data_IF_597866997464
#
_entry.id   IF_597866997464
#
_cell.length_a   1.000
_cell.length_b   1.000
_cell.length_c   1.000
_cell.angle_alpha   90.00
_cell.angle_beta   90.00
_cell.angle_gamma   90.00
#
_symmetry.space_group_name_H-M   'P 1'
#
loop_
_entity.id
_entity.type
_entity.pdbx_description
1 polymer ?
#
# COMPACT_ATOMS: atom_id res chain seq x y z
N UNK A 1 21.58 3.77 8.95
CA UNK A 1 20.21 2.99 8.53
C UNK A 1 19.38 3.41 7.47
N UNK A 2 19.03 2.63 5.99
CA UNK A 2 18.32 3.46 5.01
C UNK A 2 17.08 2.26 5.26
N UNK A 3 16.15 3.53 4.79
CA UNK A 3 14.41 2.85 5.02
C UNK A 3 14.11 2.73 3.45
N UNK A 4 13.52 1.76 2.61
CA UNK A 4 13.48 1.89 1.35
C UNK A 4 12.03 0.69 1.17
N UNK A 5 10.84 1.24 -0.08
CA UNK A 5 10.13 0.42 -0.13
C UNK A 5 10.31 -0.90 -0.97
N UNK A 6 10.08 -1.69 -1.10
CA UNK A 6 10.33 -3.25 -1.21
C UNK A 6 9.35 -3.68 -2.08
N UNK A 7 8.13 -3.52 -2.09
CA UNK A 7 6.74 -3.66 -2.72
C UNK A 7 5.79 -3.34 -1.71
N UNK A 8 4.61 -3.05 -2.85
CA UNK A 8 3.39 -2.86 -2.30
C UNK A 8 2.81 -4.63 -2.67
N UNK A 9 2.13 -5.02 -1.64
CA UNK A 9 0.92 -6.31 -1.83
C UNK A 9 -0.41 -5.84 -1.42
N UNK A 10 -1.26 -6.12 -2.65
CA UNK A 10 -2.61 -5.97 -2.48
C UNK A 10 -3.71 -7.38 -2.03
N UNK A 11 -4.10 -7.85 -1.15
CA UNK A 11 -5.15 -9.06 -0.73
C UNK A 11 -6.42 -8.83 -1.58
N UNK A 12 -6.99 -8.87 -2.00
CA UNK A 12 -8.42 -8.94 -2.23
C UNK A 12 -9.25 -9.74 -1.48
N UNK A 13 -10.76 -10.11 -1.27
CA UNK A 13 -11.86 -11.00 -0.31
C UNK A 13 -10.90 -12.37 -0.49
N UNK A 14 -11.20 -12.74 -1.77
CA UNK A 14 -10.79 -14.59 -1.98
C UNK A 14 -9.28 -14.98 -2.13
N UNK A 15 -8.64 -13.83 -0.98
CA UNK A 15 -6.92 -14.27 -0.52
C UNK A 15 -6.03 -14.37 -2.10
N UNK A 16 -7.03 -13.95 -2.98
CA UNK A 16 -5.31 -13.35 -4.49
C UNK A 16 -4.72 -12.54 -4.19
N UNK A 17 -4.01 -12.01 -4.57
CA UNK A 17 -2.84 -11.71 -4.41
C UNK A 17 -2.65 -10.02 -5.87
N UNK A 18 -2.36 -9.36 -5.58
CA UNK A 18 -1.11 -8.34 -6.90
C UNK A 18 -0.37 -7.81 -6.38
N UNK A 19 1.21 -7.76 -6.52
CA UNK A 19 2.43 -7.45 -6.19
C UNK A 19 2.13 -6.02 -7.02
N UNK A 20 3.37 -5.18 -6.53
CA UNK A 20 3.99 -4.20 -7.36
C UNK A 20 5.31 -4.05 -6.57
N UNK A 21 6.22 -4.26 -7.31
CA UNK A 21 7.93 -4.53 -6.81
C UNK A 21 8.67 -3.51 -7.31
N UNK A 22 9.18 -2.68 -6.51
CA UNK A 22 10.51 -1.68 -6.56
C UNK A 22 11.40 -2.10 -6.86
N UNK A 23 12.63 -1.59 -7.27
CA UNK A 23 13.75 -1.60 -7.10
C UNK A 23 14.48 -0.54 -6.48
N UNK A 24 15.30 -1.39 -5.64
CA UNK A 24 16.08 -0.51 -3.70
C UNK A 24 17.10 -0.22 -4.74
N UNK A 25 17.38 1.02 -3.90
CA UNK A 25 19.31 1.59 -4.67
C UNK A 25 18.88 2.51 -5.71
N UNK A 26 17.75 3.03 -6.29
CA UNK A 26 17.66 3.62 -7.44
C UNK A 26 15.73 4.15 -7.80
N UNK A 27 16.26 5.31 -8.27
CA UNK A 27 14.58 5.70 -8.68
C UNK A 27 13.44 4.98 -9.32
N UNK A 28 12.52 5.13 -9.12
CA UNK A 28 11.80 3.82 -9.61
C UNK A 28 10.51 5.42 -10.69
N UNK A 29 10.48 4.72 -11.61
CA UNK A 29 9.81 5.31 -12.79
C UNK A 29 8.12 5.59 -12.75
N UNK A 30 6.95 5.42 -12.03
CA UNK A 30 5.56 4.92 -12.41
C UNK A 30 5.28 5.75 -13.28
N UNK A 31 4.79 5.21 -14.50
CA UNK A 31 4.01 5.38 -15.67
C UNK A 31 3.06 4.71 -16.19
N UNK A 32 1.84 5.07 -17.02
CA UNK A 32 0.37 4.95 -16.94
C UNK A 32 -0.56 6.01 -16.98
N UNK A 33 -1.97 5.92 -18.29
CA UNK A 33 -3.26 7.02 -18.35
C UNK A 33 -3.27 7.39 -17.25
N UNK A 34 -3.60 8.53 -16.74
CA UNK A 34 -4.50 9.44 -15.91
C UNK A 34 -5.60 7.91 -15.19
N UNK A 35 -5.94 8.51 -14.14
CA UNK A 35 -6.83 7.82 -13.50
C UNK A 35 -7.18 6.08 -13.24
N UNK A 36 -5.07 5.57 -13.31
CA UNK A 36 -5.24 4.43 -13.24
C UNK A 36 -4.49 3.82 -11.91
N UNK A 37 -5.07 4.37 -10.82
CA UNK A 37 -4.27 4.21 -9.93
C UNK A 37 -2.95 4.61 -9.31
N UNK A 38 -2.37 5.00 -10.14
CA UNK A 38 -0.89 5.44 -9.70
C UNK A 38 -0.90 6.54 -8.85
N UNK A 39 -1.96 7.64 -8.44
CA UNK A 39 -1.95 8.05 -7.14
C UNK A 39 -1.92 7.17 -6.03
N UNK A 40 -2.93 6.19 -5.92
CA UNK A 40 -3.20 5.45 -5.05
C UNK A 40 -1.75 4.71 -4.27
N UNK A 41 -0.83 4.53 -5.28
CA UNK A 41 0.56 4.41 -4.50
C UNK A 41 0.98 4.72 -3.61
N UNK A 42 1.20 6.10 -3.47
CA UNK A 42 1.80 6.60 -2.22
C UNK A 42 0.50 6.58 -1.28
N UNK A 43 -0.51 6.94 -1.56
CA UNK A 43 -1.60 6.85 -0.59
C UNK A 43 -1.61 5.13 0.72
N UNK A 44 -1.44 4.20 -0.35
CA UNK A 44 -1.26 2.73 0.12
C UNK A 44 0.17 2.95 1.45
N UNK A 45 1.51 3.37 0.59
CA UNK A 45 2.65 3.28 1.76
C UNK A 45 2.16 4.42 3.00
N UNK A 46 1.52 5.46 2.69
CA UNK A 46 1.08 6.31 4.09
C UNK A 46 0.33 6.00 4.74
N UNK A 47 -1.09 5.11 4.07
CA UNK A 47 -1.73 4.33 5.17
C UNK A 47 -1.08 3.48 6.28
N UNK A 48 -0.13 2.57 5.21
CA UNK A 48 0.42 1.15 6.26
C UNK A 48 1.80 1.81 6.66
N UNK A 49 2.42 3.09 6.97
CA UNK A 49 2.90 4.42 7.40
C UNK A 49 2.76 4.41 9.20
N UNK A 50 0.76 4.31 9.09
CA UNK A 50 0.68 5.04 9.91
C UNK A 50 -0.99 6.43 10.46
N UNK A 51 -0.76 6.38 8.65
CA UNK A 51 -1.51 7.47 8.22
C UNK A 51 -3.02 7.07 9.14
N UNK A 52 -3.50 8.12 10.20
CA UNK A 52 -5.24 7.38 10.60
C UNK A 52 -6.29 8.07 9.60
N UNK A 53 -5.93 8.93 8.73
CA UNK A 53 -6.94 9.03 6.84
C UNK A 53 -7.02 7.54 6.23
N UNK A 54 -8.00 7.08 5.76
CA UNK A 54 -7.88 6.63 4.76
C UNK A 54 -8.78 7.51 3.36
N UNK A 55 -7.19 7.25 2.89
CA UNK A 55 -7.12 8.32 1.82
C UNK A 55 -7.31 7.06 0.22
N UNK A 56 -6.97 6.08 0.30
CA UNK A 56 -6.75 5.61 -0.52
C UNK A 56 -8.23 5.77 -2.07
N UNK A 57 -8.03 6.51 -2.92
CA UNK A 57 -8.88 6.60 -3.93
C UNK A 57 -10.12 5.76 -4.33
N UNK A 58 -11.17 6.20 -4.28
CA UNK A 58 -12.93 5.28 -4.43
C UNK A 58 -12.90 4.15 -5.67
N UNK A 59 -13.09 3.60 -6.20
CA UNK A 59 -13.10 2.83 -6.96
C UNK A 59 -12.14 1.00 -7.23
N UNK A 60 -12.09 0.75 -8.35
CA UNK A 60 -11.41 -0.60 -8.17
C UNK A 60 -10.66 -1.22 -7.35
N UNK A 61 -9.77 -0.28 -6.61
CA UNK A 61 -8.76 -0.71 -5.58
C UNK A 61 -9.26 -0.45 -4.11
N UNK A 62 -10.27 0.32 -3.70
CA UNK A 62 -11.25 0.11 -2.41
C UNK A 62 -12.00 -0.90 -2.71
N UNK A 63 -12.45 -0.98 -3.73
CA UNK A 63 -13.79 -2.29 -4.03
C UNK A 63 -13.36 -3.43 -3.84
N UNK A 64 -12.37 -3.93 -4.25
CA UNK A 64 -11.38 -5.24 -4.54
C UNK A 64 -10.74 -5.40 -3.18
N UNK A 65 -10.05 -4.73 -2.84
CA UNK A 65 -8.75 -4.94 -1.61
C UNK A 65 -9.47 -5.19 -0.38
N UNK A 66 -9.23 -6.25 0.18
CA UNK A 66 -9.56 -6.91 1.55
C UNK A 66 -8.64 -5.99 3.05
N UNK A 67 -6.80 -6.07 2.08
CA UNK A 67 -5.45 -5.79 3.15
C UNK A 67 -4.86 -5.23 1.80
N UNK A 68 -4.40 -4.56 2.55
CA UNK A 68 -2.80 -3.52 1.61
C UNK A 68 -1.57 -3.43 2.63
N UNK A 69 -0.85 -3.92 1.95
CA UNK A 69 0.61 -4.61 2.91
C UNK A 69 1.91 -3.43 1.58
N UNK A 70 2.47 -3.24 2.73
CA UNK A 70 3.69 -2.58 2.35
C UNK A 70 5.31 -3.45 2.99
N UNK A 71 6.19 -3.92 1.89
CA UNK A 71 7.47 -4.37 3.10
C UNK A 71 8.20 -3.25 2.78
N UNK A 72 8.95 -3.44 3.70
CA UNK A 72 9.65 -1.79 4.01
C UNK A 72 11.15 -2.94 4.05
N UNK A 73 12.17 -2.92 3.25
CA UNK A 73 14.01 -2.37 3.55
C UNK A 73 14.58 -2.02 4.53
N UNK A 74 14.69 -2.72 5.64
CA UNK A 74 15.81 -1.64 6.37
C UNK A 74 17.16 -2.19 6.55
N UNK A 75 18.14 -1.15 5.94
CA UNK A 75 19.45 -1.80 5.36
C UNK A 75 19.98 -2.68 4.80
N UNK A 76 20.59 -3.54 5.26
CA UNK A 76 20.80 -4.38 4.06
C UNK A 76 19.99 -5.80 4.14
N UNK A 77 20.21 -6.37 5.60
CA UNK A 77 19.37 -7.48 5.76
C UNK A 77 17.84 -7.94 6.72
N UNK A 78 17.13 -6.50 6.72
CA UNK A 78 15.86 -6.59 7.30
C UNK A 78 15.00 -6.33 6.29
N UNK A 79 13.77 -7.24 6.62
CA UNK A 79 12.57 -6.92 6.40
C UNK A 79 11.43 -6.61 6.98
N UNK A 80 10.73 -5.20 6.95
CA UNK A 80 9.36 -5.39 8.02
C UNK A 80 8.02 -5.30 7.14
N UNK A 81 7.28 -6.00 7.06
CA UNK A 81 6.42 -6.38 6.57
C UNK A 81 5.11 -5.19 7.20
N UNK A 82 3.99 -4.14 7.00
CA UNK A 82 3.46 -3.79 7.39
C UNK A 82 2.16 -4.07 6.81
N UNK A 83 0.97 -4.44 7.33
CA UNK A 83 -0.33 -4.96 6.88
C UNK A 83 -1.41 -4.06 7.88
N UNK A 84 -2.23 -3.46 6.53
CA UNK A 84 -3.78 -2.93 7.29
C UNK A 84 -4.79 -3.58 6.58
N UNK A 85 -5.95 -3.88 7.07
CA UNK A 85 -7.36 -4.25 6.94
C UNK A 85 -7.68 -2.66 5.87
N UNK A 86 -8.60 -3.26 4.94
CA UNK A 86 -9.30 -1.99 4.43
C UNK A 86 -10.37 -1.11 5.44
N UNK A 87 -10.46 -0.64 5.77
CA UNK A 87 -11.46 0.02 6.77
C UNK A 87 -12.94 -0.46 6.72
N UNK A 88 -13.53 -0.51 7.94
CA UNK A 88 -14.87 -1.14 7.94
C UNK A 88 -15.94 -0.09 7.47
N UNK A 89 -16.83 -0.22 6.70
CA UNK A 89 -17.63 0.40 6.20
C UNK A 89 -17.17 1.60 5.17
N UNK A 90 -17.69 2.49 4.33
CA UNK A 90 -17.36 3.72 3.93
C UNK A 90 -16.46 5.04 4.97
N UNK A 91 -15.99 4.04 6.34
CA UNK A 91 -15.28 5.18 6.93
C UNK A 91 -13.96 5.70 6.28
N UNK A 92 -13.80 6.73 6.59
CA UNK A 92 -12.63 7.96 6.45
C UNK A 92 -11.59 7.26 7.43
N UNK A 93 -11.78 7.03 8.31
CA UNK A 93 -11.17 6.91 9.35
C UNK A 93 -10.81 5.62 10.06
N UNK A 94 -9.46 4.90 10.32
CA UNK A 94 -9.29 3.57 10.98
C UNK A 94 -9.32 4.27 12.73
N UNK A 95 -10.29 3.72 13.54
CA UNK A 95 -10.47 4.12 14.75
C UNK A 95 -8.73 3.47 15.37
N UNK A 96 -8.02 4.02 15.77
CA UNK A 96 -6.95 3.54 17.11
C UNK A 96 -7.56 3.21 18.17
N UNK A 97 -8.49 2.02 18.18
CA UNK A 97 -8.62 1.60 19.27
C UNK A 97 -9.70 2.12 20.07
#
# INVERSE_FOLDING_TARGET
MTMQVRSIILYNHAGATREVRFKPGVVNVITGRSLTGKSAIIEIIEYCMGRTEFSIPEGVIRDRVAWYAVVFRLGDDTEVLVAKPAPKENAVYQSQL
#
